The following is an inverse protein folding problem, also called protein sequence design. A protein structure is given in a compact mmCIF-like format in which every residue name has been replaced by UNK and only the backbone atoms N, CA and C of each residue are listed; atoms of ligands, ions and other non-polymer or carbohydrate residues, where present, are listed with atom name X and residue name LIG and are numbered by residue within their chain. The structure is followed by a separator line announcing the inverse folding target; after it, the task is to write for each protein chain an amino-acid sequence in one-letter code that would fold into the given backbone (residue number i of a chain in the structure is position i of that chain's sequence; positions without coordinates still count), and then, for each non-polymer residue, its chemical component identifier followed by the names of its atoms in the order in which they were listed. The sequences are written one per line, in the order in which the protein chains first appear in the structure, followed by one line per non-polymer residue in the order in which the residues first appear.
data_IF_455318481939
#
_entry.id   IF_455318481939
#
_cell.length_a   1.000
_cell.length_b   1.000
_cell.length_c   1.000
_cell.angle_alpha   90.00
_cell.angle_beta   90.00
_cell.angle_gamma   90.00
#
_symmetry.space_group_name_H-M   'P 1'
#
loop_
_entity.id
_entity.type
_entity.pdbx_description
1 polymer ?
#
# COMPACT_ATOMS: atom_id res chain seq x y z
N UNK A 1 -10.77 -3.05 11.75
CA UNK A 1 -10.46 -2.16 10.25
C UNK A 1 -10.53 -3.61 9.32
N UNK A 2 -9.40 -4.08 8.69
CA UNK A 2 -10.03 -5.03 7.70
C UNK A 2 -10.85 -6.13 7.56
N UNK A 3 -11.43 -6.47 9.10
CA UNK A 3 -12.41 -7.22 9.26
C UNK A 3 -13.55 -6.69 8.99
N UNK A 4 -13.79 -5.33 9.18
CA UNK A 4 -14.98 -4.66 8.41
C UNK A 4 -15.32 -4.58 6.88
N UNK A 5 -13.61 -4.10 6.11
CA UNK A 5 -13.80 -4.02 4.93
C UNK A 5 -14.44 -5.49 4.29
N UNK A 6 -13.85 -6.82 4.62
CA UNK A 6 -14.15 -7.63 4.31
C UNK A 6 -16.14 -7.67 4.38
N UNK A 7 -16.72 -7.20 4.93
CA UNK A 7 -18.16 -7.36 4.82
C UNK A 7 -18.37 -6.18 3.71
N UNK A 8 -17.85 -5.41 3.18
CA UNK A 8 -17.92 -4.40 2.31
C UNK A 8 -18.00 -5.48 0.72
N UNK A 9 -18.87 -4.41 -0.25
CA UNK A 9 -18.41 -4.67 -1.79
C UNK A 9 -18.00 -4.13 -2.15
N UNK A 10 -16.43 -3.13 -1.74
CA UNK A 10 -15.87 -1.83 -2.47
C UNK A 10 -14.42 -2.72 -3.06
N UNK A 11 -14.30 -3.61 -3.05
CA UNK A 11 -12.48 -4.58 -3.61
C UNK A 11 -11.70 -3.39 -2.77
N UNK A 12 -12.01 -2.81 -1.88
CA UNK A 12 -11.09 -1.96 -1.24
C UNK A 12 -9.88 -3.13 -0.31
N UNK A 13 -8.55 -2.95 -0.11
CA UNK A 13 -7.50 -3.38 0.12
C UNK A 13 -6.95 -2.48 1.41
N UNK A 14 -6.08 -3.37 2.54
CA UNK A 14 -5.36 -2.30 3.53
C UNK A 14 -4.16 -3.15 3.45
N UNK A 15 -3.35 -3.25 2.94
CA UNK A 15 -1.57 -3.73 2.81
C UNK A 15 -1.07 -3.20 4.29
N UNK A 16 -0.49 -4.09 5.19
CA UNK A 16 0.35 -3.72 6.52
C UNK A 16 1.87 -4.21 6.34
N UNK A 17 2.43 -3.09 6.43
CA UNK A 17 4.25 -3.37 6.00
C UNK A 17 4.73 -3.45 7.37
N UNK A 18 5.16 -4.75 8.46
CA UNK A 18 5.06 -4.44 9.61
C UNK A 18 6.47 -3.96 9.67
N UNK A 19 8.06 -3.84 9.14
CA UNK A 19 8.67 -3.37 9.33
C UNK A 19 9.43 -2.17 8.91
N UNK A 20 7.97 -1.23 8.23
CA UNK A 20 8.17 -0.01 7.88
C UNK A 20 7.35 1.15 8.45
N UNK A 21 7.82 1.94 9.08
CA UNK A 21 7.23 3.15 10.05
C UNK A 21 6.61 3.88 8.87
N UNK A 22 5.79 5.08 9.68
CA UNK A 22 4.74 6.04 9.38
C UNK A 22 5.73 6.48 8.30
N UNK A 23 5.42 6.95 6.87
CA UNK A 23 5.95 7.84 6.09
C UNK A 23 6.87 7.40 5.57
N UNK A 24 6.97 6.11 5.66
CA UNK A 24 8.08 4.89 4.72
C UNK A 24 8.29 5.59 2.92
N UNK A 25 7.66 6.14 2.18
CA UNK A 25 7.84 6.18 1.46
C UNK A 25 8.61 7.70 1.03
N UNK A 26 8.70 8.48 1.91
CA UNK A 26 8.91 10.07 1.83
C UNK A 26 10.71 9.34 2.05
N UNK A 27 11.26 9.73 0.78
CA UNK A 27 12.64 9.47 0.23
C UNK A 27 13.71 10.35 1.06
N UNK A 28 13.35 11.32 1.58
CA UNK A 28 13.94 12.46 2.24
C UNK A 28 13.94 12.59 4.04
N UNK A 29 12.94 11.51 4.55
CA UNK A 29 13.35 11.09 5.61
C UNK A 29 14.41 9.83 6.04
N UNK A 30 14.35 10.22 7.24
CA UNK A 30 15.36 9.32 8.25
C UNK A 30 13.86 7.88 8.21
N UNK A 31 13.01 7.35 8.05
CA UNK A 31 12.20 6.79 7.89
C UNK A 31 12.30 5.97 7.12
N UNK A 32 12.50 6.36 6.10
CA UNK A 32 12.68 5.95 4.44
C UNK A 32 13.01 4.11 4.53
N UNK A 33 12.06 3.44 4.11
CA UNK A 33 12.58 2.42 3.87
C UNK A 33 12.35 1.70 2.53
N UNK A 34 13.11 1.52 2.07
CA UNK A 34 13.22 1.38 0.37
C UNK A 34 12.68 -0.01 0.01
N UNK A 35 13.03 -1.10 0.86
CA UNK A 35 11.97 -2.32 0.31
C UNK A 35 10.50 -2.35 0.52
N UNK A 36 10.29 -1.57 1.60
CA UNK A 36 8.48 -1.37 1.54
C UNK A 36 8.01 -0.23 0.43
N UNK A 37 8.73 0.30 0.16
CA UNK A 37 8.74 1.33 -0.70
C UNK A 37 8.72 0.90 -2.26
N UNK A 38 9.19 0.29 -2.51
CA UNK A 38 9.49 -0.17 -3.85
C UNK A 38 8.45 -1.32 -3.90
N UNK A 39 7.86 -1.66 -3.39
CA UNK A 39 6.73 -3.15 -3.13
C UNK A 39 5.81 -2.51 -2.41
N UNK A 40 5.11 -1.52 -2.11
CA UNK A 40 4.49 -0.45 -2.04
C UNK A 40 3.62 -0.09 -3.09
N UNK A 41 4.78 0.71 -4.05
CA UNK A 41 4.63 1.12 -5.22
C UNK A 41 3.89 0.05 -6.62
N UNK A 42 4.97 -1.22 -6.20
CA UNK A 42 4.35 -2.11 -7.59
C UNK A 42 2.90 -2.28 -7.36
N UNK A 43 2.45 -2.87 -6.14
CA UNK A 43 1.41 -3.32 -5.15
C UNK A 43 0.43 -1.93 -5.68
N UNK A 44 0.09 -0.81 -5.94
CA UNK A 44 -0.37 0.24 -6.40
C UNK A 44 -0.77 0.30 -7.73
N UNK A 45 0.79 0.13 -8.46
CA UNK A 45 0.26 -0.04 -9.86
C UNK A 45 -0.79 -1.74 -10.29
N UNK A 46 0.08 -2.60 -9.76
CA UNK A 46 -1.07 -3.34 -9.98
C UNK A 46 -2.68 -3.36 -9.94
N UNK A 47 -2.76 -2.51 -8.57
CA UNK A 47 -4.06 -1.78 -8.57
C UNK A 47 -4.54 -1.62 -9.26
N UNK A 48 -4.13 -0.03 -10.37
CA UNK A 48 -4.60 0.65 -11.12
C UNK A 48 -4.95 -0.21 -12.42
N UNK A 49 -3.96 -0.78 -12.80
CA UNK A 49 -4.21 -2.07 -13.44
C UNK A 49 -5.56 -2.71 -13.64
N UNK A 50 -6.05 -3.05 -12.17
CA UNK A 50 -6.49 -3.98 -12.47
C UNK A 50 -8.15 -3.84 -12.29
N UNK A 51 -8.29 -1.99 -12.40
CA UNK A 51 -9.37 -1.37 -12.52
C UNK A 51 -9.01 -0.08 -13.21
N UNK A 52 -8.59 0.11 -13.69
CA UNK A 52 -8.52 0.65 -15.56
C UNK A 52 -8.34 1.91 -15.19
N UNK A 53 -7.41 2.44 -14.19
CA UNK A 53 -7.34 3.54 -13.80
C UNK A 53 -5.59 3.68 -14.88
N UNK A 54 -5.00 2.90 -15.56
CA UNK A 54 -3.89 3.30 -16.08
C UNK A 54 -4.37 2.03 -17.03
#
# INVERSE_FOLDING_TARGET
MQYELKKGKSKSEIVVFPNADHGFHAGYRAQFNKPASEEAWQKLQDWFEKNGAI
#
